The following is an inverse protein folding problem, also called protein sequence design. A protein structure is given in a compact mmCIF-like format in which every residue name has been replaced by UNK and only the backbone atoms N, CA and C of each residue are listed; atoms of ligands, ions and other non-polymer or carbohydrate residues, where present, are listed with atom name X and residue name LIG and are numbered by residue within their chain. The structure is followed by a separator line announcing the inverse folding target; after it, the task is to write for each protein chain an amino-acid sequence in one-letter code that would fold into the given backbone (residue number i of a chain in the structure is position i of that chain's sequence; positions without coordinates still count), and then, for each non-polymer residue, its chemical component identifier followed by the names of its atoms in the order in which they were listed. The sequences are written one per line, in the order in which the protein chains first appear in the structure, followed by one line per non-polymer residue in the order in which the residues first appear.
data_IF_027944990109
#
_entry.id   IF_027944990109
#
_cell.length_a   1.000
_cell.length_b   1.000
_cell.length_c   1.000
_cell.angle_alpha   90.00
_cell.angle_beta   90.00
_cell.angle_gamma   90.00
#
_symmetry.space_group_name_H-M   'P 1'
#
loop_
_entity.id
_entity.type
_entity.pdbx_description
1 polymer ?
#
# COMPACT_ATOMS: atom_id res chain seq x y z
N UNK A 1 -7.05 10.17 15.23
CA UNK A 1 -6.82 9.76 14.33
C UNK A 1 -5.08 10.21 14.05
N UNK A 2 -4.09 9.34 13.37
CA UNK A 2 -2.57 9.92 13.73
C UNK A 2 -2.68 10.60 12.07
N UNK A 3 -2.21 12.14 12.18
CA UNK A 3 -2.05 12.80 10.79
C UNK A 3 -0.38 12.13 10.88
N UNK A 4 -0.11 12.86 9.45
CA UNK A 4 1.44 12.57 9.26
C UNK A 4 2.42 13.56 9.26
N UNK A 5 1.94 14.30 10.47
CA UNK A 5 2.92 15.71 11.20
C UNK A 5 4.10 15.95 10.69
N UNK A 6 4.85 14.48 10.98
CA UNK A 6 6.42 14.90 10.23
C UNK A 6 6.56 14.83 9.19
N UNK A 7 5.95 14.22 7.72
CA UNK A 7 5.71 14.28 6.14
C UNK A 7 5.41 15.69 5.75
N UNK A 8 4.20 16.12 6.58
CA UNK A 8 3.49 17.60 6.09
C UNK A 8 5.07 18.80 7.00
N UNK A 9 5.38 18.53 8.06
CA UNK A 9 6.43 19.43 8.36
C UNK A 9 7.87 19.03 7.24
N UNK A 10 8.16 18.18 6.73
CA UNK A 10 9.48 17.79 5.84
C UNK A 10 8.68 18.96 4.54
N UNK A 11 7.69 18.33 4.05
CA UNK A 11 7.33 18.92 2.83
C UNK A 11 7.15 20.64 2.88
N UNK A 12 6.86 20.89 3.89
CA UNK A 12 7.01 22.55 4.48
C UNK A 12 8.27 23.14 3.98
N UNK A 13 8.98 21.96 4.62
CA UNK A 13 11.19 22.36 4.80
C UNK A 13 11.41 21.78 3.47
N UNK A 14 10.92 21.64 2.20
CA UNK A 14 11.23 21.45 0.55
C UNK A 14 11.64 20.36 0.64
N UNK A 15 11.05 19.40 1.41
CA UNK A 15 11.30 17.25 1.01
C UNK A 15 10.28 18.08 -0.73
N UNK A 16 10.93 17.82 -1.65
CA UNK A 16 10.46 17.65 -3.02
C UNK A 16 11.06 16.69 -3.67
N UNK A 17 10.98 15.42 -3.71
CA UNK A 17 11.35 14.17 -3.65
C UNK A 17 10.24 13.22 -3.76
N UNK A 18 10.34 11.92 -4.81
CA UNK A 18 9.03 11.22 -4.40
C UNK A 18 9.06 10.29 -3.41
N UNK A 19 8.14 10.29 -2.73
CA UNK A 19 7.80 9.12 -1.82
C UNK A 19 7.48 7.56 -2.15
N UNK A 20 8.24 6.62 -1.80
CA UNK A 20 8.04 5.12 -2.30
C UNK A 20 7.54 5.01 -1.23
N UNK A 21 6.19 3.77 -1.09
CA UNK A 21 5.89 3.05 -0.01
C UNK A 21 5.95 1.51 -0.50
N UNK A 22 6.84 0.90 0.36
CA UNK A 22 6.91 -0.54 0.09
C UNK A 22 6.06 -1.06 0.80
N UNK A 23 5.17 -1.85 0.76
CA UNK A 23 3.81 -2.44 1.27
C UNK A 23 3.87 -3.83 1.07
N UNK A 24 3.17 -4.38 1.81
CA UNK A 24 2.49 -5.78 1.66
C UNK A 24 1.94 -6.72 0.83
N UNK A 25 1.11 -5.65 -0.05
CA UNK A 25 0.01 -6.16 -1.07
C UNK A 25 -1.11 -6.72 -0.35
N UNK A 26 -1.45 -6.16 1.15
CA UNK A 26 -2.48 -6.80 1.57
C UNK A 26 -3.42 -5.77 2.58
N UNK A 27 -2.96 -4.49 2.07
CA UNK A 27 -3.46 -3.01 2.70
C UNK A 27 -4.78 -3.07 2.26
N UNK A 28 -5.64 -2.63 3.15
CA UNK A 28 -7.04 -2.16 2.71
C UNK A 28 -6.87 -0.79 2.18
N UNK A 29 -7.94 -1.13 0.87
CA UNK A 29 -8.68 -0.14 0.25
C UNK A 29 -8.86 1.60 1.34
N UNK A 30 -9.16 1.03 2.06
CA UNK A 30 -9.84 2.61 3.00
C UNK A 30 -7.93 2.77 3.63
N UNK A 31 -7.26 2.43 4.00
CA UNK A 31 -5.80 2.75 4.07
C UNK A 31 -5.32 3.53 2.82
N UNK A 32 -5.33 2.91 1.42
CA UNK A 32 -4.74 3.57 0.53
C UNK A 32 -5.42 4.81 0.00
N UNK A 33 -6.85 5.11 0.04
CA UNK A 33 -7.62 5.69 -0.06
C UNK A 33 -6.92 7.53 0.73
N UNK A 34 -6.18 6.95 2.09
CA UNK A 34 -5.77 7.95 3.14
C UNK A 34 -4.28 8.32 2.58
N UNK A 35 -3.95 7.47 1.90
CA UNK A 35 -2.82 7.60 1.39
C UNK A 35 -2.25 8.38 0.20
N UNK A 36 -3.47 8.54 -0.61
CA UNK A 36 -3.75 9.65 -1.49
C UNK A 36 -3.10 10.85 -1.90
N UNK A 37 -2.46 11.50 -2.72
CA UNK A 37 -2.16 12.61 -2.36
C UNK A 37 -0.76 12.83 -1.55
N UNK A 38 -0.03 11.56 -0.41
CA UNK A 38 0.83 11.79 0.27
C UNK A 38 1.93 10.87 -0.28
N UNK A 39 1.76 9.55 -0.82
CA UNK A 39 2.87 8.68 -1.52
C UNK A 39 2.68 8.72 -3.26
N UNK A 40 3.78 8.85 -3.70
CA UNK A 40 3.61 9.00 -5.30
C UNK A 40 3.87 7.84 -5.92
N UNK A 41 4.81 7.02 -5.31
CA UNK A 41 4.90 5.98 -5.92
C UNK A 41 4.59 4.43 -4.76
N UNK A 42 3.51 3.57 -5.17
CA UNK A 42 3.35 2.43 -4.37
C UNK A 42 4.14 1.39 -4.55
N UNK A 43 5.29 0.57 -4.05
CA UNK A 43 5.79 -0.79 -4.53
C UNK A 43 5.09 -1.76 -3.26
N UNK A 44 3.87 -2.67 -4.22
CA UNK A 44 3.26 -3.53 -3.38
C UNK A 44 4.14 -5.08 -4.00
N UNK A 45 4.34 -5.97 -3.07
CA UNK A 45 4.34 -7.11 -2.86
C UNK A 45 2.91 -7.89 -3.80
N UNK A 46 3.53 -8.38 -4.79
CA UNK A 46 2.71 -9.29 -5.57
C UNK A 46 2.93 -10.85 -5.53
N UNK A 47 2.74 -11.10 -4.49
CA UNK A 47 3.12 -12.70 -4.40
C UNK A 47 2.89 -14.19 -4.76
N UNK A 48 1.41 -13.56 -4.49
CA UNK A 48 0.40 -15.22 -4.89
C UNK A 48 -0.61 -14.71 -5.70
N UNK A 49 -0.88 -15.09 -6.43
CA UNK A 49 -1.94 -15.16 -7.47
C UNK A 49 -3.41 -15.97 -7.40
N UNK A 50 -3.09 -17.34 -5.92
CA UNK A 50 -3.95 -18.72 -6.03
C UNK A 50 -3.83 -18.40 -4.42
N UNK A 51 -5.02 -18.83 -4.15
CA UNK A 51 -5.17 -19.12 -2.43
C UNK A 51 -4.83 -19.94 -1.83
N UNK A 52 -4.86 -21.56 -2.20
CA UNK A 52 -4.05 -22.55 -1.60
C UNK A 52 -2.63 -22.13 -1.63
N UNK A 53 -2.47 -21.50 -2.24
CA UNK A 53 -0.79 -20.98 -2.82
C UNK A 53 -0.23 -19.75 -1.48
N UNK A 54 -1.32 -19.14 -1.47
CA UNK A 54 -1.15 -18.14 0.01
C UNK A 54 -1.18 -18.65 0.98
N UNK A 55 -2.09 -19.88 1.38
CA UNK A 55 -2.35 -20.11 2.60
C UNK A 55 -1.03 -20.91 2.82
N UNK A 56 -0.71 -21.92 1.93
CA UNK A 56 0.33 -22.93 2.18
C UNK A 56 1.95 -22.32 2.45
N UNK A 57 2.43 -21.31 1.71
CA UNK A 57 3.64 -20.39 1.83
C UNK A 57 3.43 -19.57 3.13
N UNK A 58 2.25 -18.83 3.52
CA UNK A 58 2.30 -17.68 4.22
C UNK A 58 1.36 -17.99 5.18
N UNK A 59 0.52 -19.08 5.34
CA UNK A 59 -1.06 -19.01 6.14
C UNK A 59 -1.70 -18.09 6.09
N UNK A 60 -1.76 -17.00 4.96
CA UNK A 60 -2.65 -16.15 4.61
C UNK A 60 -4.08 -16.28 4.12
N UNK A 61 -4.59 -16.05 4.20
CA UNK A 61 -6.21 -16.14 4.07
C UNK A 61 -6.65 -15.16 2.91
N UNK A 62 -7.33 -14.94 1.64
CA UNK A 62 -7.88 -13.79 0.56
C UNK A 62 -6.91 -13.03 0.31
N UNK A 63 -5.70 -13.20 0.10
CA UNK A 63 -4.28 -12.35 0.04
C UNK A 63 -4.65 -12.02 -1.77
N UNK A 64 -5.07 -13.27 -2.23
CA UNK A 64 -5.54 -12.67 -3.77
C UNK A 64 -6.25 -11.94 -4.10
N UNK A 65 -7.44 -11.65 -3.14
CA UNK A 65 -8.48 -11.08 -3.63
C UNK A 65 -8.00 -9.54 -2.81
N UNK A 66 -7.46 -9.77 -1.90
CA UNK A 66 -7.09 -8.52 -0.91
C UNK A 66 -5.56 -7.59 -1.83
N UNK A 67 -4.87 -8.05 -2.67
CA UNK A 67 -3.62 -7.80 -3.11
C UNK A 67 -4.61 -7.16 -4.55
N UNK A 68 -5.36 -7.75 -5.18
CA UNK A 68 -6.00 -7.18 -6.58
C UNK A 68 -6.74 -5.92 -6.16
N UNK A 69 -7.55 -6.15 -4.90
CA UNK A 69 -8.12 -4.45 -4.41
C UNK A 69 -7.26 -3.76 -4.51
N UNK A 70 -6.15 -3.95 -3.67
CA UNK A 70 -5.24 -3.03 -3.25
C UNK A 70 -4.51 -2.60 -5.08
N UNK A 71 -3.89 -3.48 -5.80
CA UNK A 71 -3.33 -2.94 -6.97
C UNK A 71 -4.20 -2.21 -7.76
N UNK A 72 -5.13 -2.20 -7.90
CA UNK A 72 -6.63 -1.50 -8.12
C UNK A 72 -6.77 -0.07 -7.77
N UNK A 73 -6.87 0.00 -6.25
CA UNK A 73 -6.51 1.21 -6.13
C UNK A 73 -5.64 2.01 -6.42
N UNK A 74 -4.36 1.25 -6.16
CA UNK A 74 -2.96 1.88 -6.52
C UNK A 74 -2.80 2.47 -7.46
N UNK A 75 -3.35 2.22 -8.60
CA UNK A 75 -3.38 2.04 -10.65
C UNK A 75 -4.02 3.11 -10.06
N UNK A 76 -4.95 3.81 -9.79
CA UNK A 76 -6.13 4.72 -9.74
C UNK A 76 -5.69 6.35 -10.34
#
# INVERSE_FOLDING_TARGET
MRSWQSLESSFRNGLNIPIVYNCGGYESTAILKKLDGVIDIYLPDAKYADENTALQLSRIHGYPEAMKAGLEEMYR
#
